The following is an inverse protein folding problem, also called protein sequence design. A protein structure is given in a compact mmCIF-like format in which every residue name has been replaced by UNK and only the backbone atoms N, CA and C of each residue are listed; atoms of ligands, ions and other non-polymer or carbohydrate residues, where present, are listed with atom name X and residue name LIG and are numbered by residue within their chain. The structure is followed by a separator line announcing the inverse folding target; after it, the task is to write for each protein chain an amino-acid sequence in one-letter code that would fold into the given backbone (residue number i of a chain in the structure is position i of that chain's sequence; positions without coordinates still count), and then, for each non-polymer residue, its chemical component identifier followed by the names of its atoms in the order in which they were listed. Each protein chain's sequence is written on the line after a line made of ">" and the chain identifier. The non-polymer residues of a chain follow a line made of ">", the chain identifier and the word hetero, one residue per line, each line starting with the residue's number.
data_IF_292573207067
#
_entry.id   IF_292573207067
#
_cell.length_a   1.000
_cell.length_b   1.000
_cell.length_c   1.000
_cell.angle_alpha   90.00
_cell.angle_beta   90.00
_cell.angle_gamma   90.00
#
_symmetry.space_group_name_H-M   'P 1'
#
loop_
_entity.id
_entity.type
_entity.pdbx_description
1 polymer ?
#
# COMPACT_ATOMS: atom_id res chain seq x y z
N UNK A 1 -60.07 6.86 6.99
CA UNK A 1 -59.65 4.81 6.65
C UNK A 1 -59.95 4.35 5.19
N UNK A 2 -59.58 5.43 4.23
CA UNK A 2 -59.18 4.69 3.24
C UNK A 2 -57.80 4.16 2.62
N UNK A 3 -56.74 5.30 2.97
CA UNK A 3 -55.24 5.19 2.99
C UNK A 3 -55.03 4.03 3.60
N UNK A 4 -55.24 3.35 4.60
CA UNK A 4 -54.45 1.88 5.57
C UNK A 4 -54.77 0.94 4.37
N UNK A 5 -55.78 0.82 3.52
CA UNK A 5 -55.66 -0.23 2.80
C UNK A 5 -54.61 -0.15 1.28
N UNK A 6 -54.56 1.36 1.41
CA UNK A 6 -53.09 1.00 0.16
C UNK A 6 -51.94 0.93 0.72
N UNK A 7 -51.80 0.77 1.57
CA UNK A 7 -50.63 0.50 2.44
C UNK A 7 -50.06 -0.30 2.44
N UNK A 8 -51.35 -1.36 3.21
CA UNK A 8 -51.05 -2.99 3.32
C UNK A 8 -50.89 -3.71 1.77
N UNK A 9 -51.40 -3.29 1.13
CA UNK A 9 -51.20 -3.78 -0.47
C UNK A 9 -49.46 -3.02 -0.77
N UNK A 10 -49.29 -2.07 -0.85
CA UNK A 10 -47.47 -2.07 -0.83
C UNK A 10 -47.40 -2.82 0.04
N UNK A 11 -46.87 -3.00 1.89
CA UNK A 11 -46.57 -3.82 2.25
C UNK A 11 -46.28 -5.25 2.04
N UNK A 12 -47.34 -5.78 1.91
CA UNK A 12 -47.66 -7.12 0.80
C UNK A 12 -47.15 -7.87 -0.22
N UNK A 13 -46.53 -6.78 -0.89
CA UNK A 13 -45.99 -7.06 -2.34
C UNK A 13 -44.40 -7.19 -2.27
N UNK A 14 -43.52 -6.56 -0.63
CA UNK A 14 -42.21 -6.67 -0.66
C UNK A 14 -41.80 -8.04 0.05
N UNK A 15 -42.51 -8.58 0.83
CA UNK A 15 -42.22 -9.83 1.44
C UNK A 15 -42.26 -10.90 0.85
N UNK A 16 -42.40 -11.07 -0.70
CA UNK A 16 -42.35 -12.22 -1.47
C UNK A 16 -41.47 -12.56 -2.05
N UNK A 17 -40.13 -11.79 -1.47
CA UNK A 17 -38.55 -12.18 -2.45
C UNK A 17 -37.86 -12.33 -2.32
N UNK A 18 -37.76 -13.16 -0.64
CA UNK A 18 -36.79 -13.84 -0.12
C UNK A 18 -36.80 -15.43 0.06
N UNK A 19 -36.55 -16.60 -1.07
CA UNK A 19 -37.06 -17.89 -0.76
C UNK A 19 -35.74 -18.29 -2.02
N UNK A 20 -34.75 -18.22 -1.96
CA UNK A 20 -33.57 -19.11 -2.72
C UNK A 20 -31.83 -18.74 -2.64
N UNK A 21 -31.54 -19.55 -2.36
CA UNK A 21 -30.73 -20.15 -2.47
C UNK A 21 -30.15 -21.26 -1.11
N UNK A 22 -30.74 -22.42 -0.88
CA UNK A 22 -30.15 -23.46 0.28
C UNK A 22 -29.26 -24.35 -0.40
N UNK A 23 -28.38 -24.01 -0.80
CA UNK A 23 -26.97 -24.62 -1.04
C UNK A 23 -26.66 -25.51 -0.49
N UNK A 24 -26.81 -27.49 -1.19
CA UNK A 24 -26.16 -28.25 -0.59
C UNK A 24 -24.50 -28.18 -0.45
N UNK A 25 -24.26 -29.04 0.58
CA UNK A 25 -22.80 -28.70 1.30
C UNK A 25 -22.39 -29.09 2.09
N UNK A 26 -22.83 -30.76 2.36
CA UNK A 26 -22.51 -31.29 3.34
C UNK A 26 -20.80 -32.51 3.44
N UNK A 27 -19.50 -31.89 4.06
CA UNK A 27 -19.29 -33.21 4.04
C UNK A 27 -18.10 -33.02 5.23
N UNK A 28 -18.16 -34.04 6.24
CA UNK A 28 -17.60 -34.45 7.84
C UNK A 28 -16.10 -34.60 7.59
N UNK A 29 -15.05 -33.77 7.56
CA UNK A 29 -13.64 -34.33 8.72
C UNK A 29 -13.03 -33.82 9.34
N UNK A 30 -12.93 -33.96 11.20
CA UNK A 30 -11.56 -34.45 11.78
C UNK A 30 -10.41 -33.35 11.39
N UNK A 31 -10.15 -32.76 12.32
CA UNK A 31 -9.41 -32.86 13.57
C UNK A 31 -8.12 -33.64 13.61
N UNK A 32 -6.78 -33.68 13.85
CA UNK A 32 -6.19 -32.71 14.81
C UNK A 32 -4.73 -32.56 14.37
N UNK A 33 -3.80 -32.71 14.76
CA UNK A 33 -3.73 -31.07 16.01
C UNK A 33 -1.70 -30.97 16.20
N UNK A 34 -1.71 -30.15 17.10
CA UNK A 34 -0.12 -29.52 17.35
C UNK A 34 0.38 -28.90 16.32
N UNK A 35 1.43 -28.10 16.69
CA UNK A 35 2.03 -26.83 17.73
C UNK A 35 3.32 -27.24 17.47
N UNK A 36 4.15 -26.13 17.39
CA UNK A 36 5.64 -25.82 17.78
C UNK A 36 6.76 -26.28 16.95
N UNK A 37 7.10 -25.41 16.29
CA UNK A 37 8.40 -24.53 16.53
C UNK A 37 9.56 -24.85 16.43
N UNK A 38 10.51 -24.64 15.43
CA UNK A 38 11.75 -24.07 15.63
C UNK A 38 12.31 -23.46 14.86
N UNK A 39 13.24 -22.57 15.25
CA UNK A 39 14.50 -20.77 14.45
C UNK A 39 15.44 -21.86 14.91
N UNK A 40 16.43 -21.89 13.74
CA UNK A 40 17.74 -21.57 13.78
C UNK A 40 18.14 -21.12 12.75
N UNK A 41 18.96 -19.99 12.55
CA UNK A 41 20.36 -19.49 12.13
C UNK A 41 20.94 -19.71 10.39
N UNK A 42 20.74 -18.28 9.54
CA UNK A 42 21.99 -17.57 9.17
C UNK A 42 23.34 -18.39 8.45
N UNK A 43 24.04 -17.42 7.80
CA UNK A 43 25.24 -17.61 7.01
C UNK A 43 25.03 -18.41 5.73
N UNK A 44 26.34 -18.20 4.51
CA UNK A 44 26.24 -16.27 3.90
C UNK A 44 27.22 -16.66 2.53
N UNK A 45 27.00 -15.52 2.15
CA UNK A 45 28.20 -15.28 0.87
C UNK A 45 28.61 -16.25 -0.18
N UNK A 46 28.01 -15.74 -1.48
CA UNK A 46 28.86 -15.83 -2.75
C UNK A 46 28.47 -14.95 -3.87
N UNK A 47 29.30 -13.74 -4.32
CA UNK A 47 29.62 -13.53 -5.68
C UNK A 47 29.99 -13.95 -6.83
N UNK A 48 29.51 -14.37 -7.78
CA UNK A 48 29.95 -13.68 -9.12
C UNK A 48 28.95 -13.36 -10.35
N UNK A 49 29.04 -12.63 -11.54
CA UNK A 49 30.25 -11.93 -11.42
C UNK A 49 30.39 -10.53 -12.37
N UNK A 50 31.77 -10.35 -13.03
CA UNK A 50 31.69 -9.03 -13.54
C UNK A 50 31.82 -8.82 -14.94
N UNK A 51 31.11 -7.86 -15.54
CA UNK A 51 31.36 -8.05 -17.13
C UNK A 51 32.14 -6.18 -17.14
N UNK A 52 33.56 -6.23 -17.64
CA UNK A 52 34.31 -5.23 -17.49
C UNK A 52 33.87 -4.76 -19.43
N UNK A 53 33.37 -3.27 -18.78
CA UNK A 53 33.89 -1.85 -20.00
C UNK A 53 34.06 -0.96 -18.76
N UNK A 54 35.53 -0.91 -19.05
CA UNK A 54 36.24 0.21 -18.86
C UNK A 54 36.49 1.76 -19.22
N UNK A 55 35.15 2.18 -19.30
CA UNK A 55 34.81 3.45 -19.92
C UNK A 55 35.24 4.35 -18.22
N UNK A 56 36.13 5.31 -18.35
CA UNK A 56 37.00 6.17 -17.21
C UNK A 56 35.84 5.97 -16.18
N UNK A 57 36.26 5.92 -14.78
CA UNK A 57 35.06 5.81 -13.83
C UNK A 57 36.06 7.20 -12.92
N UNK A 58 35.07 8.31 -13.44
CA UNK A 58 35.10 9.65 -12.61
C UNK A 58 35.15 8.66 -11.42
N UNK A 59 35.45 9.04 -10.31
CA UNK A 59 35.47 9.06 -9.02
C UNK A 59 34.07 9.79 -8.64
N UNK A 60 33.44 8.96 -8.28
CA UNK A 60 32.07 9.17 -7.44
C UNK A 60 32.50 9.91 -6.47
N UNK A 61 31.85 10.62 -5.76
CA UNK A 61 31.79 11.03 -4.65
C UNK A 61 30.72 12.13 -4.00
N UNK A 62 30.46 12.38 -2.88
CA UNK A 62 29.56 12.99 -2.57
C UNK A 62 29.90 14.36 -1.09
N UNK A 63 29.19 15.49 -0.74
CA UNK A 63 28.24 15.71 -1.83
C UNK A 63 28.48 16.19 -3.21
N UNK A 64 27.12 15.69 -4.20
CA UNK A 64 27.49 16.09 -5.94
C UNK A 64 27.64 17.52 -6.14
N UNK A 65 28.48 18.21 -7.09
CA UNK A 65 28.58 18.99 -7.56
C UNK A 65 26.97 19.23 -8.57
N UNK A 66 26.61 19.57 -8.79
CA UNK A 66 24.84 19.57 -9.62
C UNK A 66 24.13 20.86 -9.23
N UNK A 67 23.60 21.52 -10.73
CA UNK A 67 22.54 21.81 -10.27
C UNK A 67 20.40 21.20 -10.33
N UNK A 68 21.12 19.94 -10.75
CA UNK A 68 19.75 19.46 -10.98
C UNK A 68 18.63 18.91 -9.80
N UNK A 69 17.65 19.37 -10.02
CA UNK A 69 16.64 18.84 -9.19
C UNK A 69 15.86 17.77 -9.54
N UNK A 70 16.35 16.78 -8.59
CA UNK A 70 14.83 15.40 -8.67
C UNK A 70 13.71 15.83 -8.48
N UNK A 71 12.88 15.47 -8.91
CA UNK A 71 11.16 14.73 -8.31
C UNK A 71 11.12 13.50 -7.84
N UNK A 72 10.60 13.77 -6.58
CA UNK A 72 10.46 12.38 -5.59
C UNK A 72 9.02 12.44 -5.36
N UNK A 73 7.93 11.39 -5.65
CA UNK A 73 6.62 11.12 -5.84
C UNK A 73 6.53 10.12 -4.54
N UNK A 74 6.06 10.63 -3.17
CA UNK A 74 5.98 9.68 -2.09
C UNK A 74 4.72 10.05 -1.59
N UNK A 75 3.78 8.98 -0.80
CA UNK A 75 3.04 8.99 0.20
C UNK A 75 3.03 9.57 1.41
N UNK A 76 2.95 11.10 2.21
CA UNK A 76 3.59 11.33 3.41
C UNK A 76 3.25 10.39 4.21
N UNK A 77 3.47 10.24 5.23
CA UNK A 77 3.59 9.40 6.13
C UNK A 77 2.83 10.18 6.97
N UNK A 78 1.99 9.78 7.68
CA UNK A 78 0.52 9.98 8.66
C UNK A 78 1.74 10.81 9.95
N UNK A 79 2.26 10.14 10.55
CA UNK A 79 3.52 10.91 11.72
C UNK A 79 4.03 11.99 11.48
N UNK A 80 4.14 12.45 10.08
CA UNK A 80 5.05 13.22 9.54
C UNK A 80 4.24 14.81 9.22
N UNK A 81 3.09 14.23 8.31
CA UNK A 81 1.74 15.03 8.16
C UNK A 81 1.24 15.89 9.35
N UNK A 82 1.23 15.33 10.27
CA UNK A 82 1.27 15.99 12.08
C UNK A 82 2.21 17.22 12.27
N UNK A 83 3.03 17.42 11.99
CA UNK A 83 4.18 17.89 12.14
C UNK A 83 4.73 19.11 10.98
N UNK A 84 4.85 18.58 9.61
CA UNK A 84 5.37 19.20 8.92
C UNK A 84 4.39 18.95 6.92
N UNK A 85 3.65 19.74 6.27
CA UNK A 85 3.11 19.52 5.05
C UNK A 85 3.77 18.96 4.14
N UNK A 86 5.19 18.58 3.99
CA UNK A 86 5.79 18.11 3.27
C UNK A 86 6.87 17.36 3.69
N UNK A 87 7.58 16.20 2.99
CA UNK A 87 8.85 15.87 3.68
C UNK A 87 10.31 16.68 3.58
N UNK A 88 10.11 17.36 2.32
CA UNK A 88 10.99 18.67 2.48
C UNK A 88 11.39 19.51 3.11
N UNK A 89 9.95 19.60 4.08
CA UNK A 89 10.15 20.15 5.85
C UNK A 89 10.88 19.83 6.45
N UNK A 90 11.04 18.37 6.98
CA UNK A 90 11.57 18.03 7.77
C UNK A 90 13.58 18.38 8.00
N UNK A 91 13.63 17.95 9.05
CA UNK A 91 15.27 18.10 9.47
C UNK A 91 15.50 16.66 8.44
N UNK A 92 15.38 15.55 8.10
CA UNK A 92 15.66 14.44 7.49
C UNK A 92 16.11 14.80 6.01
N UNK A 93 15.30 15.46 5.13
CA UNK A 93 15.17 16.00 3.70
C UNK A 93 16.61 16.96 3.64
N UNK A 94 16.23 17.91 5.08
CA UNK A 94 17.49 19.05 5.25
C UNK A 94 18.42 18.61 4.96
N UNK A 95 18.82 17.50 5.74
CA UNK A 95 20.31 16.20 5.89
C UNK A 95 20.31 16.06 4.90
N UNK A 96 19.52 15.07 4.05
CA UNK A 96 19.67 14.28 2.84
C UNK A 96 20.20 15.19 1.85
N UNK A 97 19.66 16.26 1.41
CA UNK A 97 19.88 17.47 0.32
C UNK A 97 21.78 17.96 0.56
N UNK A 98 21.99 18.46 2.30
CA UNK A 98 23.28 18.57 2.72
C UNK A 98 24.09 17.95 2.35
N UNK A 99 24.13 16.16 2.62
CA UNK A 99 24.89 14.83 2.87
C UNK A 99 24.88 14.54 1.01
N UNK A 100 23.85 14.69 0.47
CA UNK A 100 24.10 14.23 -1.09
C UNK A 100 24.74 15.64 -2.34
N UNK A 101 24.36 16.97 -2.01
CA UNK A 101 24.21 18.32 -2.83
C UNK A 101 23.29 17.68 -3.94
N UNK A 102 22.42 17.01 -3.64
CA UNK A 102 21.17 17.08 -4.80
C UNK A 102 19.93 17.71 -4.17
N UNK A 103 19.35 18.55 -4.76
CA UNK A 103 17.87 19.49 -4.48
C UNK A 103 16.69 17.99 -4.82
N UNK A 104 15.91 18.20 -3.85
CA UNK A 104 14.76 17.07 -4.48
C UNK A 104 13.47 17.81 -4.11
N UNK A 105 12.74 17.66 -5.17
CA UNK A 105 11.52 18.59 -5.19
C UNK A 105 10.32 17.09 -4.59
N UNK A 106 9.58 17.21 -3.75
CA UNK A 106 8.51 16.34 -2.79
C UNK A 106 7.10 16.03 -3.25
N UNK A 107 6.35 15.25 -3.94
CA UNK A 107 5.36 15.44 -4.37
C UNK A 107 4.71 14.19 -3.69
N UNK A 108 3.25 15.01 -3.00
CA UNK A 108 2.47 13.89 -2.28
C UNK A 108 1.28 13.74 -2.40
N UNK A 109 0.71 12.51 -3.08
CA UNK A 109 -0.94 12.31 -3.12
C UNK A 109 -1.65 13.12 -1.54
N UNK A 110 -2.99 13.35 -1.92
CA UNK A 110 -3.69 13.83 -0.72
C UNK A 110 -4.09 12.38 0.20
N UNK A 111 -3.78 12.33 1.49
CA UNK A 111 -4.58 10.99 1.84
C UNK A 111 -5.67 9.91 1.88
N UNK A 112 -5.74 9.40 1.37
CA UNK A 112 -6.79 8.17 1.23
C UNK A 112 -6.84 8.26 0.15
N UNK A 113 -6.33 8.83 -1.14
CA UNK A 113 -6.20 8.71 -2.50
C UNK A 113 -5.21 8.74 -3.34
N UNK A 114 -4.25 7.87 -2.74
CA UNK A 114 -2.88 7.90 -3.10
C UNK A 114 -3.17 6.96 -4.21
N UNK A 115 -4.08 5.99 -4.81
CA UNK A 115 -4.24 4.99 -5.37
C UNK A 115 -4.72 5.72 -7.18
N UNK A 116 -5.70 6.51 -6.65
CA UNK A 116 -6.12 7.76 -7.32
C UNK A 116 -5.54 8.41 -8.31
N UNK A 117 -4.18 8.95 -7.28
CA UNK A 117 -3.43 9.98 -7.31
C UNK A 117 -2.30 9.40 -8.37
N UNK A 118 -1.91 7.89 -8.10
CA UNK A 118 -0.97 6.98 -8.59
C UNK A 118 -1.19 6.68 -9.85
N UNK A 119 -2.91 6.05 -9.82
CA UNK A 119 -3.26 5.76 -11.53
C UNK A 119 -3.37 7.04 -12.26
N UNK A 120 -3.60 8.16 -11.72
CA UNK A 120 -3.29 9.63 -12.92
C UNK A 120 -1.71 9.36 -13.27
N UNK A 121 -1.04 9.51 -12.51
CA UNK A 121 0.14 9.67 -13.03
C UNK A 121 1.02 8.69 -13.51
N UNK A 122 0.56 7.16 -13.71
CA UNK A 122 0.58 6.31 -14.31
C UNK A 122 0.06 6.69 -15.97
N UNK A 123 -1.11 7.17 -16.47
CA UNK A 123 -1.97 7.34 -16.72
C UNK A 123 -1.51 9.05 -17.92
N UNK A 124 -0.73 9.81 -17.46
CA UNK A 124 -0.58 11.25 -17.81
C UNK A 124 0.96 10.83 -18.63
N UNK A 125 1.45 9.39 -18.08
CA UNK A 125 3.13 9.33 -18.81
C UNK A 125 4.13 10.18 -18.27
N UNK A 126 4.09 11.37 -17.64
CA UNK A 126 4.43 12.71 -16.33
C UNK A 126 4.92 12.18 -15.63
N UNK A 127 6.15 11.29 -15.55
CA UNK A 127 6.50 10.50 -14.76
C UNK A 127 7.71 11.50 -13.47
N UNK A 128 7.31 11.30 -12.60
CA UNK A 128 8.53 11.48 -11.52
C UNK A 128 10.10 10.88 -11.52
N UNK A 129 10.76 11.70 -11.27
CA UNK A 129 12.42 10.86 -11.38
C UNK A 129 12.29 9.69 -10.26
N UNK A 130 12.00 9.76 -9.48
CA UNK A 130 11.36 8.79 -8.01
C UNK A 130 10.33 8.57 -7.75
N UNK A 131 9.80 7.44 -7.53
CA UNK A 131 8.32 7.31 -7.32
C UNK A 131 8.72 6.10 -6.35
N UNK A 132 7.97 6.49 -4.65
CA UNK A 132 8.15 5.48 -3.74
C UNK A 132 6.49 5.29 -3.20
N UNK A 133 6.20 4.14 -3.93
CA UNK A 133 4.75 3.11 -3.19
C UNK A 133 4.85 2.15 -2.76
N UNK A 134 4.13 1.82 -1.81
CA UNK A 134 4.27 0.47 -1.00
C UNK A 134 3.52 -0.19 -2.36
N UNK A 135 4.46 -1.20 -2.68
CA UNK A 135 4.37 -1.89 -3.96
C UNK A 135 3.34 -3.56 -3.74
N UNK A 136 4.08 -3.76 -2.16
CA UNK A 136 3.45 -5.01 -1.43
C UNK A 136 2.07 -4.91 -1.12
N UNK A 137 1.29 -5.31 -1.76
CA UNK A 137 -0.16 -5.17 -1.27
C UNK A 137 -0.37 -6.45 -0.37
N UNK A 138 -0.61 -5.88 0.66
CA UNK A 138 -0.96 -6.53 2.41
C UNK A 138 -2.26 -7.41 2.43
N UNK A 139 -1.90 -8.76 1.42
CA UNK A 139 -3.38 -9.61 1.45
C UNK A 139 -4.15 -9.56 3.03
N UNK A 140 -3.80 -9.20 3.90
CA UNK A 140 -3.67 -9.42 5.28
C UNK A 140 -5.32 -8.84 5.68
N UNK A 141 -5.57 -7.97 5.70
CA UNK A 141 -6.46 -6.99 5.78
C UNK A 141 -7.78 -7.95 5.94
N UNK A 142 -8.47 -8.53 4.45
CA UNK A 142 -9.58 -9.41 4.21
C UNK A 142 -9.21 -10.80 4.76
N UNK A 143 -8.55 -11.12 5.61
CA UNK A 143 -8.34 -12.48 6.20
C UNK A 143 -8.50 -12.08 8.04
N UNK A 144 -8.07 -10.72 8.45
CA UNK A 144 -8.36 -10.30 9.87
C UNK A 144 -10.14 -10.19 10.07
N UNK A 145 -10.71 -9.67 9.01
CA UNK A 145 -12.14 -9.49 8.95
C UNK A 145 -13.36 -10.39 9.17
N UNK A 146 -12.87 -11.23 8.28
CA UNK A 146 -13.18 -12.77 8.31
C UNK A 146 -13.04 -13.03 10.10
N UNK A 147 -11.93 -13.17 10.45
CA UNK A 147 -12.01 -13.94 11.53
C UNK A 147 -12.24 -13.27 12.85
N UNK A 148 -12.78 -11.94 12.58
CA UNK A 148 -13.34 -11.38 13.47
C UNK A 148 -15.09 -11.41 13.47
N UNK A 149 -15.64 -11.40 12.46
CA UNK A 149 -17.42 -11.83 12.55
C UNK A 149 -17.66 -12.77 12.61
N UNK A 150 -16.42 -14.01 12.63
CA UNK A 150 -16.69 -15.63 12.94
C UNK A 150 -16.52 -15.79 14.98
N UNK A 151 -15.93 -14.88 15.08
CA UNK A 151 -15.45 -15.17 16.44
C UNK A 151 -16.59 -14.25 17.40
N UNK A 152 -17.85 -13.71 16.90
CA UNK A 152 -19.19 -13.09 17.28
C UNK A 152 -20.47 -13.77 17.11
N UNK A 153 -20.22 -14.63 16.82
CA UNK A 153 -21.27 -15.54 16.57
C UNK A 153 -20.84 -17.08 17.49
#
# INVERSE_FOLDING_TARGET
>A
MKNKKRVYKMVALLVASIMTLAACGGNEKKLSSSSEDNIQKTEDHKKEGETNTSAERKEFSYPMDTNETLTWWLQLNPNVSATSASLGDTPFAKELEKQTGVKIEYIHPAQGSENEAFNLLLASGELPDIIEKDWYVSQVDQIRLLKMNILLL
#
